data_IF_666355499064
#
_entry.id   IF_666355499064
#
_cell.length_a   1.000
_cell.length_b   1.000
_cell.length_c   1.000
_cell.angle_alpha   90.00
_cell.angle_beta   90.00
_cell.angle_gamma   90.00
#
_symmetry.space_group_name_H-M   'P 1'
#
loop_
_entity.id
_entity.type
_entity.pdbx_description
1 polymer ?
#
# COMPACT_ATOMS: atom_id res chain seq x y z
N UNK A 1 32.85 9.50 -29.90
CA UNK A 1 31.29 9.04 -30.20
C UNK A 1 30.21 8.45 -29.65
N UNK A 2 30.67 8.73 -28.38
CA UNK A 2 29.65 7.81 -27.28
C UNK A 2 28.64 8.99 -26.17
N UNK A 3 28.41 10.13 -26.36
CA UNK A 3 28.00 11.22 -26.06
C UNK A 3 26.28 11.12 -26.40
N UNK A 4 26.07 10.39 -27.65
CA UNK A 4 24.66 10.65 -28.23
C UNK A 4 23.70 9.60 -27.61
N UNK A 5 24.16 8.53 -26.79
CA UNK A 5 23.51 6.96 -26.15
C UNK A 5 22.60 7.59 -24.91
N UNK A 6 23.05 8.62 -23.92
CA UNK A 6 22.83 9.16 -22.74
C UNK A 6 21.89 9.83 -22.45
N UNK A 7 21.38 10.89 -24.21
CA UNK A 7 20.62 11.62 -24.03
C UNK A 7 19.12 11.26 -24.31
N UNK A 8 19.42 10.14 -25.84
CA UNK A 8 17.78 9.00 -25.58
C UNK A 8 17.53 8.46 -24.28
N UNK A 9 18.29 8.39 -23.67
CA UNK A 9 17.91 7.53 -22.37
C UNK A 9 17.53 8.39 -21.13
N UNK A 10 17.64 9.15 -21.25
CA UNK A 10 16.97 10.29 -20.51
C UNK A 10 15.48 10.79 -20.59
N UNK A 11 14.96 11.07 -21.74
CA UNK A 11 13.83 11.00 -22.52
C UNK A 11 13.13 9.60 -22.36
N UNK A 12 13.38 8.73 -21.97
CA UNK A 12 12.56 7.10 -21.96
C UNK A 12 11.60 7.22 -20.54
N UNK A 13 10.42 7.17 -20.76
CA UNK A 13 9.49 7.11 -19.68
C UNK A 13 10.43 5.85 -18.86
N UNK A 14 10.49 4.96 -19.11
CA UNK A 14 11.17 3.71 -18.17
C UNK A 14 12.00 4.19 -17.49
N UNK A 15 13.16 4.95 -17.94
CA UNK A 15 14.47 5.82 -17.43
C UNK A 15 13.91 6.05 -15.67
N UNK A 16 13.43 7.03 -16.22
CA UNK A 16 12.84 7.57 -14.72
C UNK A 16 12.06 6.60 -13.47
N UNK A 17 11.22 5.19 -14.22
CA UNK A 17 11.25 4.21 -13.11
C UNK A 17 12.14 3.63 -12.87
N UNK A 18 12.94 2.92 -13.58
CA UNK A 18 14.57 2.56 -13.27
C UNK A 18 15.57 3.43 -11.89
N UNK A 19 15.53 4.35 -12.51
CA UNK A 19 16.26 5.55 -11.45
C UNK A 19 15.51 5.55 -9.79
N UNK A 20 14.08 5.16 -10.23
CA UNK A 20 13.23 5.71 -9.04
C UNK A 20 13.36 4.22 -8.06
N UNK A 21 13.39 2.96 -8.98
CA UNK A 21 14.05 1.61 -7.86
C UNK A 21 14.95 1.37 -7.36
N UNK A 22 16.32 2.06 -8.06
CA UNK A 22 17.47 2.35 -7.61
C UNK A 22 17.41 3.40 -6.28
N UNK A 23 17.19 4.68 -6.80
CA UNK A 23 16.91 5.77 -5.52
C UNK A 23 16.60 4.79 -4.74
N UNK A 24 15.12 4.11 -4.12
CA UNK A 24 14.35 4.03 -3.19
C UNK A 24 14.97 3.35 -2.48
N UNK A 25 16.32 1.99 -3.04
CA UNK A 25 16.78 1.50 -2.33
C UNK A 25 18.46 1.89 -1.88
N UNK A 26 18.71 3.17 -2.00
CA UNK A 26 19.57 4.12 -1.53
C UNK A 26 19.41 4.48 0.68
N UNK A 27 20.61 4.33 1.20
CA UNK A 27 20.94 4.82 2.22
C UNK A 27 20.28 6.37 2.42
N UNK A 28 20.36 7.26 1.55
CA UNK A 28 20.43 8.49 1.15
C UNK A 28 19.01 9.16 0.86
N UNK A 29 17.99 8.23 0.89
CA UNK A 29 16.64 7.97 0.44
C UNK A 29 16.25 8.61 1.26
N UNK A 30 14.86 9.38 1.25
CA UNK A 30 14.01 10.06 2.18
C UNK A 30 13.35 8.76 2.92
N UNK A 31 13.02 7.63 1.99
CA UNK A 31 12.53 6.44 2.25
C UNK A 31 12.81 5.12 2.36
N UNK A 32 14.37 5.31 3.11
CA UNK A 32 15.40 4.44 3.40
C UNK A 32 15.06 3.45 4.38
N UNK A 33 13.96 3.68 5.20
CA UNK A 33 13.76 2.68 6.20
C UNK A 33 12.78 2.17 5.40
N UNK A 34 12.71 2.12 4.52
CA UNK A 34 10.78 1.30 4.15
C UNK A 34 11.65 0.14 3.16
N UNK A 35 13.16 0.46 2.40
CA UNK A 35 13.40 0.08 1.69
C UNK A 35 15.10 -0.77 2.19
N UNK A 36 15.95 0.30 1.92
CA UNK A 36 17.78 0.17 2.50
C UNK A 36 17.46 -0.80 4.13
N UNK A 37 16.91 0.43 5.17
CA UNK A 37 17.13 -0.76 6.21
C UNK A 37 16.72 -2.00 6.69
N UNK A 38 15.60 -2.59 5.50
CA UNK A 38 14.94 -3.87 5.42
C UNK A 38 15.72 -4.35 4.14
N UNK A 39 16.97 -4.18 3.71
CA UNK A 39 18.31 -4.92 2.81
C UNK A 39 17.42 -5.17 1.81
N UNK A 40 16.36 -4.19 1.06
CA UNK A 40 15.99 -4.23 -0.05
C UNK A 40 16.95 -3.70 -1.17
N UNK A 41 17.19 -4.43 -2.41
CA UNK A 41 18.17 -4.32 -3.33
C UNK A 41 17.43 -4.01 -4.44
N UNK A 42 18.37 -4.02 -5.64
CA UNK A 42 18.14 -4.13 -7.08
C UNK A 42 19.17 -4.78 -7.24
N UNK A 43 18.88 -5.97 -8.05
CA UNK A 43 19.73 -7.20 -8.88
C UNK A 43 20.73 -6.73 -9.93
N UNK A 44 21.77 -7.06 -9.71
CA UNK A 44 23.34 -6.39 -10.27
C UNK A 44 22.88 -6.03 -12.10
N UNK A 45 22.30 -7.11 -12.52
CA UNK A 45 21.49 -6.85 -13.74
C UNK A 45 21.01 -5.39 -14.43
N UNK A 46 19.76 -4.87 -13.43
CA UNK A 46 19.35 -3.80 -13.09
C UNK A 46 20.20 -3.10 -12.93
N UNK A 47 21.07 -2.88 -11.72
CA UNK A 47 21.67 -1.68 -11.19
C UNK A 47 22.68 -1.21 -11.86
N UNK A 48 23.18 -2.37 -13.04
CA UNK A 48 23.97 -1.38 -13.71
C UNK A 48 23.57 -0.79 -15.24
N UNK A 49 22.43 -1.87 -15.50
CA UNK A 49 22.46 -1.57 -17.02
C UNK A 49 21.19 -1.10 -17.20
N UNK A 50 20.33 -0.25 -17.43
CA UNK A 50 18.86 0.52 -17.77
C UNK A 50 18.53 -0.53 -19.08
N UNK A 51 19.06 -0.66 -19.97
CA UNK A 51 18.47 -1.39 -21.24
C UNK A 51 17.79 -3.11 -20.89
N UNK A 52 19.08 -3.71 -20.24
CA UNK A 52 18.23 -4.87 -19.15
C UNK A 52 16.72 -4.88 -18.52
N UNK A 53 16.91 -3.60 -17.61
CA UNK A 53 15.48 -3.41 -17.31
C UNK A 53 14.71 -3.11 -18.35
N UNK A 54 14.78 -2.30 -19.21
CA UNK A 54 13.94 -2.09 -20.11
C UNK A 54 13.33 -2.97 -20.72
N UNK A 55 14.13 -3.88 -21.22
CA UNK A 55 13.83 -5.15 -22.27
C UNK A 55 12.89 -6.07 -21.73
N UNK A 56 13.53 -6.39 -20.12
CA UNK A 56 12.47 -6.91 -19.22
C UNK A 56 11.00 -6.06 -19.23
N UNK A 57 11.03 -5.25 -18.82
CA UNK A 57 9.62 -4.05 -18.71
C UNK A 57 8.95 -4.31 -19.64
N UNK A 58 9.38 -4.11 -21.25
CA UNK A 58 8.49 -4.35 -22.18
C UNK A 58 8.06 -5.94 -22.67
N UNK A 59 9.03 -7.12 -22.07
CA UNK A 59 8.35 -8.62 -22.44
C UNK A 59 7.41 -8.68 -21.59
N UNK A 60 7.11 -7.92 -20.15
CA UNK A 60 6.57 -8.06 -19.00
C UNK A 60 5.21 -7.04 -18.76
N UNK A 61 4.97 -6.47 -19.97
CA UNK A 61 3.54 -6.10 -20.24
C UNK A 61 3.62 -4.46 -19.56
N UNK A 62 4.83 -3.71 -19.87
CA UNK A 62 4.81 -2.33 -19.08
C UNK A 62 4.27 -1.23 -20.20
N UNK A 63 3.05 -0.52 -19.70
CA UNK A 63 2.33 0.40 -19.82
C UNK A 63 2.36 1.61 -18.85
N UNK A 64 2.15 3.07 -19.45
CA UNK A 64 2.60 4.08 -18.86
C UNK A 64 1.80 4.53 -17.48
N UNK A 65 0.47 3.51 -17.53
CA UNK A 65 -0.34 3.68 -16.17
C UNK A 65 -0.05 2.87 -15.72
N UNK A 66 0.84 1.87 -15.72
CA UNK A 66 1.35 0.74 -14.59
C UNK A 66 1.96 1.24 -13.69
N UNK A 67 2.45 0.06 -12.84
CA UNK A 67 3.38 0.97 -11.62
C UNK A 67 3.93 -0.19 -11.49
N UNK A 68 5.37 -0.12 -11.28
CA UNK A 68 6.27 -1.38 -11.12
C UNK A 68 6.05 -1.94 -9.30
N UNK A 69 5.70 -3.29 -9.04
CA UNK A 69 5.40 -3.73 -7.85
C UNK A 69 6.30 -5.34 -7.56
N UNK A 70 6.76 -5.47 -6.43
CA UNK A 70 7.27 -6.43 -6.05
C UNK A 70 6.50 -7.60 -5.37
N UNK A 71 6.48 -8.78 -6.40
CA UNK A 71 5.53 -9.97 -5.90
C UNK A 71 5.68 -10.33 -4.08
N UNK A 72 7.06 -10.42 -3.96
CA UNK A 72 7.17 -11.00 -2.31
C UNK A 72 8.16 -9.49 -2.26
N UNK A 73 7.29 -8.33 -1.40
CA UNK A 73 7.53 -7.44 -0.70
C UNK A 73 8.78 -7.06 0.43
N UNK A 74 9.72 -8.92 0.43
CA UNK A 74 10.44 -8.58 1.58
C UNK A 74 11.65 -9.20 0.58
N UNK A 75 11.67 -9.47 -0.18
CA UNK A 75 12.58 -9.48 -1.69
C UNK A 75 12.89 -8.02 -1.99
N UNK A 76 14.38 -7.78 -3.04
CA UNK A 76 14.55 -6.89 -3.81
C UNK A 76 14.00 -7.02 -4.74
N UNK A 77 14.45 -5.84 -6.23
CA UNK A 77 13.91 -5.80 -7.30
C UNK A 77 14.77 -6.55 -8.27
N UNK A 78 14.24 -7.75 -8.89
CA UNK A 78 14.63 -8.63 -10.15
C UNK A 78 13.32 -9.24 -10.79
N UNK A 79 14.23 -9.57 -11.90
CA UNK A 79 12.97 -9.80 -13.28
C UNK A 79 11.92 -11.01 -12.69
N UNK A 80 12.81 -11.92 -11.83
CA UNK A 80 11.58 -12.93 -11.18
C UNK A 80 10.89 -12.68 -9.72
N UNK A 81 10.88 -11.08 -9.00
CA UNK A 81 10.06 -10.92 -7.83
C UNK A 81 9.36 -9.52 -8.40
N UNK A 82 9.41 -9.20 -9.87
CA UNK A 82 8.56 -7.75 -9.93
C UNK A 82 8.08 -8.23 -11.41
N UNK A 83 6.48 -7.12 -11.26
CA UNK A 83 5.56 -7.16 -11.99
C UNK A 83 4.74 -5.90 -12.23
N UNK A 84 4.32 -5.67 -13.37
CA UNK A 84 3.17 -4.47 -13.47
C UNK A 84 1.96 -4.31 -13.43
N UNK A 85 1.15 -3.47 -11.98
CA UNK A 85 0.08 -3.76 -12.05
C UNK A 85 -0.80 -2.20 -11.66
N UNK A 86 -1.72 -2.20 -12.07
CA UNK A 86 -2.50 -0.84 -11.53
C UNK A 86 -2.00 -0.13 -10.07
N UNK A 87 -2.16 1.24 -10.44
CA UNK A 87 -2.15 1.94 -9.00
C UNK A 87 -2.79 1.80 -7.83
N UNK A 88 -4.28 1.57 -8.98
CA UNK A 88 -5.27 1.34 -7.62
C UNK A 88 -4.80 -0.62 -7.18
N UNK A 89 -4.55 -1.27 -7.46
CA UNK A 89 -4.34 -2.71 -7.03
C UNK A 89 -2.81 -2.38 -6.16
N UNK A 90 -1.85 -1.54 -6.67
CA UNK A 90 -0.68 -1.64 -5.35
C UNK A 90 -1.10 -0.48 -4.86
N UNK A 91 -2.38 0.09 -5.00
CA UNK A 91 -2.72 0.81 -3.01
C UNK A 91 -3.43 0.00 -2.58
N UNK A 92 -4.33 -0.77 -2.85
CA UNK A 92 -4.87 -1.98 -2.72
C UNK A 92 -4.02 -2.75 -1.24
N UNK A 93 -2.83 -3.26 -2.16
CA UNK A 93 -2.11 -4.10 -1.95
C UNK A 93 -1.43 -3.33 -0.46
N UNK A 94 -0.53 -2.27 -0.62
CA UNK A 94 -0.30 -1.98 0.51
C UNK A 94 -1.13 -1.00 1.35
N UNK A 95 -2.43 -1.01 1.24
CA UNK A 95 -3.61 -0.44 2.46
C UNK A 95 -3.81 -2.00 3.32
N UNK A 96 -3.70 -2.84 2.71
CA UNK A 96 -3.83 -4.63 2.78
C UNK A 96 -2.98 -4.87 4.32
N UNK A 97 -2.13 -4.34 4.85
CA UNK A 97 -1.19 -4.60 5.78
C UNK A 97 -1.31 -4.44 7.23
N UNK A 98 -2.87 -3.60 7.38
CA UNK A 98 -3.22 -3.98 8.63
C UNK A 98 -4.16 -4.75 8.50
N UNK A 99 -3.88 -6.16 8.91
CA UNK A 99 -5.38 -7.44 8.98
C UNK A 99 -6.33 -6.97 10.22
N UNK A 100 -7.26 -7.16 10.44
CA UNK A 100 -8.16 -6.86 11.61
C UNK A 100 -8.62 -8.58 12.32
N UNK A 101 -8.68 -8.85 13.13
CA UNK A 101 -9.07 -10.04 13.44
C UNK A 101 -10.13 -9.64 14.05
N UNK A 102 -11.61 -9.91 14.44
CA UNK A 102 -12.61 -10.03 14.98
C UNK A 102 -13.23 -11.28 14.45
N UNK A 103 -13.89 -11.80 15.82
CA UNK A 103 -14.89 -12.93 15.76
C UNK A 103 -14.26 -14.48 15.12
N UNK A 104 -12.67 -14.15 15.09
CA UNK A 104 -12.34 -15.46 14.39
C UNK A 104 -12.23 -15.26 12.80
N UNK A 105 -12.94 -13.76 12.34
CA UNK A 105 -12.37 -13.44 11.04
C UNK A 105 -11.25 -12.33 11.24
N UNK A 106 -10.92 -12.99 9.99
CA UNK A 106 -9.13 -11.79 9.58
C UNK A 106 -9.12 -11.32 8.17
N UNK A 107 -9.81 -10.11 8.26
CA UNK A 107 -9.35 -9.07 7.13
C UNK A 107 -8.82 -7.91 7.34
N UNK A 108 -8.65 -7.45 5.83
CA UNK A 108 -8.57 -5.81 6.10
C UNK A 108 -9.41 -4.87 6.56
N UNK A 109 -8.51 -3.96 6.48
CA UNK A 109 -9.83 -2.65 6.81
C UNK A 109 -10.74 -1.93 6.13
N UNK A 110 -10.43 -2.07 4.70
CA UNK A 110 -11.18 -1.82 3.70
C UNK A 110 -12.52 -2.84 3.49
N UNK A 111 -12.11 -4.34 3.89
CA UNK A 111 -13.09 -5.56 3.58
C UNK A 111 -14.06 -5.16 4.92
N UNK A 112 -13.65 -4.98 5.84
CA UNK A 112 -14.28 -4.36 6.95
C UNK A 112 -15.30 -3.21 6.68
N UNK A 113 -15.12 -2.49 6.12
CA UNK A 113 -15.71 -1.47 6.23
C UNK A 113 -16.26 -1.30 4.98
N UNK A 114 -16.33 -2.03 3.76
CA UNK A 114 -17.59 -2.81 2.79
C UNK A 114 -18.53 -3.69 3.47
N UNK A 115 -17.69 -4.64 3.90
CA UNK A 115 -19.03 -5.10 4.40
C UNK A 115 -20.03 -4.67 5.65
N UNK A 116 -19.46 -3.74 6.20
CA UNK A 116 -20.21 -2.90 7.29
C UNK A 116 -21.14 -1.47 6.13
N UNK A 117 -20.87 -1.40 5.16
CA UNK A 117 -21.01 -0.41 4.18
C UNK A 117 -20.66 0.76 4.67
N UNK A 118 -20.10 1.18 5.58
CA UNK A 118 -19.21 1.84 5.77
C UNK A 118 -18.12 3.07 5.47
N UNK A 119 -17.91 4.22 5.02
CA UNK A 119 -16.43 4.67 4.62
C UNK A 119 -15.62 4.49 5.82
N UNK A 120 -14.09 4.22 4.94
CA UNK A 120 -12.95 4.14 5.41
C UNK A 120 -12.44 5.37 6.23
N UNK A 121 -13.06 7.02 6.14
CA UNK A 121 -13.18 8.19 6.59
C UNK A 121 -13.53 7.75 7.76
N UNK A 122 -14.85 6.81 7.98
CA UNK A 122 -15.65 7.46 8.83
C UNK A 122 -14.96 6.49 10.37
N UNK A 123 -14.59 5.21 10.05
CA UNK A 123 -13.65 4.97 10.95
C UNK A 123 -12.16 5.14 11.58
N UNK A 124 -11.71 5.83 10.64
CA UNK A 124 -10.18 6.93 10.74
C UNK A 124 -10.80 7.79 11.44
N UNK A 125 -11.99 8.67 10.96
CA UNK A 125 -12.42 9.64 11.82
C UNK A 125 -12.38 9.48 13.78
N UNK A 126 -13.48 8.37 13.49
CA UNK A 126 -13.66 7.58 14.77
C UNK A 126 -12.82 7.51 15.75
N UNK A 127 -11.19 6.50 14.92
CA UNK A 127 -10.10 6.39 15.74
C UNK A 127 -9.79 7.62 16.40
N UNK A 128 -9.56 8.84 15.61
CA UNK A 128 -8.98 9.60 15.87
C UNK A 128 -9.60 11.16 17.10
N UNK A 129 -10.72 10.78 16.72
CA UNK A 129 -11.61 11.54 17.50
C UNK A 129 -12.54 11.13 18.26
N UNK A 130 -12.39 9.64 18.87
CA UNK A 130 -13.55 8.99 19.79
C UNK A 130 -13.36 7.80 20.78
N UNK A 131 -11.41 8.30 20.62
CA UNK A 131 -10.95 7.20 20.80
C UNK A 131 -11.22 5.74 21.06
N UNK A 132 -11.64 5.07 19.85
CA UNK A 132 -12.00 3.71 19.34
C UNK A 132 -10.73 3.75 18.86
N UNK A 133 -10.24 2.32 19.00
CA UNK A 133 -9.37 1.28 17.98
C UNK A 133 -10.20 1.13 16.60
N UNK A 134 -9.42 0.53 15.99
CA UNK A 134 -10.14 0.14 14.25
C UNK A 134 -11.39 -1.07 14.90
N UNK A 135 -10.74 -1.79 15.44
CA UNK A 135 -11.54 -3.37 16.04
C UNK A 135 -12.30 -2.95 16.99
N UNK A 136 -12.57 -2.06 17.72
CA UNK A 136 -13.46 -1.65 18.85
C UNK A 136 -14.45 -0.84 17.74
N UNK A 137 -14.43 0.19 16.75
CA UNK A 137 -15.60 1.01 15.93
C UNK A 137 -16.15 -0.31 15.23
N UNK A 138 -15.12 -1.25 14.54
CA UNK A 138 -15.76 -2.29 13.60
C UNK A 138 -16.97 -3.26 14.85
N UNK A 139 -16.44 -4.18 15.60
CA UNK A 139 -17.45 -4.32 16.54
C UNK A 139 -18.28 -3.38 16.87
N UNK A 140 -18.31 -2.29 17.24
CA UNK A 140 -19.39 -1.45 17.80
C UNK A 140 -20.62 -1.28 16.62
N UNK A 141 -19.94 -1.01 15.51
CA UNK A 141 -20.51 -0.89 13.80
C UNK A 141 -21.24 -1.88 13.40
N UNK A 142 -20.94 -3.44 14.13
CA UNK A 142 -21.56 -4.91 13.62
C UNK A 142 -22.92 -4.82 14.62
N UNK A 143 -22.45 -4.49 15.83
CA UNK A 143 -23.67 -4.60 17.13
C UNK A 143 -24.75 -3.50 16.70
N UNK A 144 -23.97 -2.37 15.93
CA UNK A 144 -25.41 -1.10 15.72
C UNK A 144 -25.50 -0.85 14.75
N UNK A 145 -24.98 -1.95 13.45
CA UNK A 145 -25.07 -1.29 12.05
C UNK A 145 -26.81 -1.51 11.80
N UNK A 146 -27.80 -1.81 12.76
CA UNK A 146 -29.28 -1.84 12.08
C UNK A 146 -29.94 -0.32 12.95
N UNK A 147 -28.99 0.67 14.08
CA UNK A 147 -29.83 1.54 15.15
C UNK A 147 -29.46 2.58 14.30
N UNK A 148 -30.40 3.39 13.51
CA UNK A 148 -30.38 4.61 13.34
C UNK A 148 -29.95 5.49 14.60
N UNK A 149 -28.87 6.96 14.51
CA UNK A 149 -27.91 7.38 15.50
C UNK A 149 -29.07 8.08 16.52
N UNK A 150 -30.36 7.73 15.22
CA UNK A 150 -31.46 8.85 16.11
C UNK A 150 -32.40 7.91 17.57
N UNK A 151 -32.09 6.47 17.09
CA UNK A 151 -32.92 5.53 17.95
C UNK A 151 -31.47 5.10 19.63
N UNK A 152 -30.27 5.36 19.70
CA UNK A 152 -29.55 5.09 20.52
C UNK A 152 -30.09 6.19 21.48
N UNK A 153 -30.24 6.01 22.97
CA UNK A 153 -30.37 6.70 24.00
C UNK A 153 -28.94 7.28 24.02
N UNK A 154 -28.79 8.07 25.33
CA UNK A 154 -27.78 8.97 25.70
C UNK A 154 -26.96 7.81 26.91
N UNK A 155 -27.68 7.04 27.59
CA UNK A 155 -27.10 6.11 28.26
C UNK A 155 -26.61 5.43 27.74
N UNK A 156 -27.22 4.42 26.27
CA UNK A 156 -26.03 3.87 25.63
C UNK A 156 -25.11 4.46 25.10
N UNK A 157 -25.48 5.66 24.25
CA UNK A 157 -24.19 5.89 24.03
C UNK A 157 -23.30 6.32 25.19
N UNK A 158 -23.42 6.17 26.22
CA UNK A 158 -22.17 6.90 27.05
C UNK A 158 -21.74 5.59 27.99
N UNK A 159 -22.68 4.19 27.78
CA UNK A 159 -22.11 2.94 27.70
C UNK A 159 -21.42 1.98 27.03
N UNK A 160 -21.25 2.33 25.86
CA UNK A 160 -20.40 1.81 24.59
C UNK A 160 -19.11 2.69 24.53
N UNK A 161 -18.84 3.96 24.87
CA UNK A 161 -17.89 5.01 25.18
C UNK A 161 -17.07 3.98 26.82
N UNK A 162 -17.56 4.12 27.70
CA UNK A 162 -17.17 3.07 28.69
C UNK A 162 -17.11 1.33 28.42
N UNK A 163 -17.44 0.92 27.50
CA UNK A 163 -16.86 -0.71 27.61
C UNK A 163 -15.79 -0.24 26.67
N UNK A 164 -15.03 0.93 25.67
CA UNK A 164 -14.12 1.24 24.73
C UNK A 164 -12.94 1.84 25.67
N UNK A 165 -13.08 2.49 26.40
CA UNK A 165 -11.89 3.29 27.31
C UNK A 165 -11.41 2.04 28.03
#
# INVERSE_FOLDING_TARGET
MALYKDDAKIHDPLYNRWRNIINRCKQCCVQHKYYYDKGITVCDAWLNDFYLFKEWAIAHGYSPELTIDRIDSTKGYSPNNCRWITKSENTRRNSNQKLITIDGVTQNLKDWADQLNISLASIRWAVKHRNFTHESYIKYRMKYHNISRSHLTNAQRKQIIDENA
#
